data_IF_813807147501
#
_entry.id   IF_813807147501
#
_cell.length_a   1.000
_cell.length_b   1.000
_cell.length_c   1.000
_cell.angle_alpha   90.00
_cell.angle_beta   90.00
_cell.angle_gamma   90.00
#
_symmetry.space_group_name_H-M   'P 1'
#
loop_
_entity.id
_entity.type
_entity.pdbx_description
1 polymer ?
#
# COMPACT_ATOMS: atom_id res chain seq x y z
N UNK A 1 -14.71 -31.28 3.68
CA UNK A 1 -15.76 -31.88 4.95
C UNK A 1 -15.78 -30.97 5.63
N UNK A 2 -17.37 -30.57 5.84
CA UNK A 2 -17.87 -28.93 5.78
C UNK A 2 -18.75 -29.44 7.44
N UNK A 3 -18.19 -28.80 8.50
CA UNK A 3 -18.88 -28.32 9.66
C UNK A 3 -19.97 -27.18 9.63
N UNK A 4 -21.10 -27.77 9.88
CA UNK A 4 -22.46 -26.70 9.83
C UNK A 4 -22.32 -26.91 11.23
N UNK A 5 -22.53 -25.64 11.95
CA UNK A 5 -23.09 -25.24 13.35
C UNK A 5 -24.37 -25.21 13.21
N UNK A 6 -25.26 -25.81 13.78
CA UNK A 6 -26.74 -25.74 13.75
C UNK A 6 -27.18 -25.02 15.29
N UNK A 7 -27.60 -23.73 15.42
CA UNK A 7 -28.44 -23.53 16.35
C UNK A 7 -29.56 -24.31 16.72
N UNK A 8 -30.03 -24.51 17.78
CA UNK A 8 -31.31 -25.14 18.45
C UNK A 8 -31.82 -24.07 19.09
N UNK A 9 -32.93 -23.32 19.00
CA UNK A 9 -33.50 -22.53 19.73
C UNK A 9 -35.04 -23.50 20.67
N UNK A 10 -34.43 -23.54 22.13
CA UNK A 10 -35.37 -24.65 23.25
C UNK A 10 -36.75 -23.64 23.59
N UNK A 11 -37.80 -24.36 23.30
CA UNK A 11 -39.04 -23.50 23.37
C UNK A 11 -39.53 -24.23 25.03
N UNK A 12 -39.49 -23.31 26.31
CA UNK A 12 -40.27 -23.69 27.41
C UNK A 12 -41.50 -23.66 27.43
N UNK A 13 -42.39 -24.65 27.27
CA UNK A 13 -43.82 -24.81 28.01
C UNK A 13 -43.82 -25.02 29.39
N UNK A 14 -43.93 -24.01 30.38
CA UNK A 14 -44.79 -23.95 31.89
C UNK A 14 -46.69 -24.73 31.31
N UNK A 15 -46.98 -25.77 32.29
CA UNK A 15 -47.98 -26.50 32.28
C UNK A 15 -48.43 -26.03 33.67
N UNK A 16 -49.02 -25.20 34.44
CA UNK A 16 -49.82 -25.56 35.71
C UNK A 16 -50.96 -26.11 35.54
N UNK A 17 -51.34 -27.36 36.39
CA UNK A 17 -53.07 -27.77 36.87
C UNK A 17 -53.36 -27.32 38.19
N UNK A 18 -54.44 -26.87 38.27
CA UNK A 18 -54.50 -27.29 39.69
C UNK A 18 -55.69 -27.19 40.05
N UNK A 19 -56.89 -28.21 40.14
CA UNK A 19 -57.65 -28.27 40.58
C UNK A 19 -58.36 -28.36 42.47
N UNK A 20 -59.04 -27.78 43.19
CA UNK A 20 -59.91 -27.98 44.07
C UNK A 20 -60.82 -27.64 44.24
N UNK A 21 -61.49 -28.62 44.64
CA UNK A 21 -62.99 -28.14 45.29
C UNK A 21 -62.84 -28.37 46.52
N UNK A 22 -64.15 -27.29 46.96
CA UNK A 22 -64.61 -27.27 48.19
C UNK A 22 -65.59 -26.33 48.46
N UNK A 23 -66.64 -27.11 48.63
CA UNK A 23 -68.43 -26.56 48.93
C UNK A 23 -68.39 -25.61 50.15
N UNK A 24 -68.55 -24.38 50.60
CA UNK A 24 -68.95 -23.90 51.52
C UNK A 24 -70.09 -22.76 51.24
N UNK A 25 -71.57 -23.11 51.53
CA UNK A 25 -72.95 -22.41 52.11
C UNK A 25 -72.50 -21.12 52.76
N UNK A 26 -72.65 -19.62 52.45
CA UNK A 26 -73.02 -18.94 53.21
C UNK A 26 -73.89 -17.68 51.78
N UNK A 27 -74.38 -16.65 52.66
CA UNK A 27 -75.54 -16.34 52.35
C UNK A 27 -74.76 -14.96 50.49
N UNK A 28 -76.00 -14.56 50.30
CA UNK A 28 -76.13 -13.83 48.75
C UNK A 28 -75.01 -12.44 49.67
N UNK A 29 -74.14 -12.44 48.53
CA UNK A 29 -73.53 -10.99 48.90
C UNK A 29 -73.71 -10.00 47.98
N UNK A 30 -74.29 -8.44 48.35
CA UNK A 30 -74.53 -7.35 47.92
C UNK A 30 -73.90 -7.42 46.24
N UNK A 31 -74.46 -6.89 45.16
CA UNK A 31 -74.12 -6.87 43.91
C UNK A 31 -73.06 -6.00 43.68
N UNK A 32 -71.90 -6.35 43.39
CA UNK A 32 -70.57 -5.91 43.13
C UNK A 32 -71.03 -4.36 42.41
N UNK A 33 -70.56 -3.22 43.39
CA UNK A 33 -70.65 -2.25 42.63
C UNK A 33 -69.83 -1.90 40.98
N UNK A 34 -70.64 -1.28 40.04
CA UNK A 34 -69.86 -1.02 38.60
C UNK A 34 -68.39 -0.75 38.92
N UNK A 35 -67.41 -0.67 38.19
CA UNK A 35 -66.70 -0.75 37.61
C UNK A 35 -66.02 0.75 37.18
N UNK A 36 -65.51 1.50 37.81
CA UNK A 36 -65.27 3.05 37.37
C UNK A 36 -64.67 3.21 35.83
N UNK A 37 -65.18 4.28 35.37
CA UNK A 37 -65.53 4.69 33.69
C UNK A 37 -63.14 4.53 33.75
N UNK A 38 -63.19 3.83 32.58
CA UNK A 38 -61.41 3.79 32.35
C UNK A 38 -61.49 5.33 32.09
N UNK A 39 -59.74 6.20 32.54
CA UNK A 39 -59.96 7.32 32.27
C UNK A 39 -59.39 7.72 30.71
N UNK A 40 -59.14 8.99 30.95
CA UNK A 40 -59.06 9.57 29.30
C UNK A 40 -57.61 9.27 29.12
N UNK A 41 -56.74 8.48 27.97
CA UNK A 41 -55.88 7.96 27.13
C UNK A 41 -55.16 9.11 27.49
N UNK A 42 -53.88 9.28 27.59
CA UNK A 42 -53.02 10.13 27.99
C UNK A 42 -53.01 11.24 26.32
N UNK A 43 -52.44 12.04 26.28
CA UNK A 43 -51.87 12.78 24.40
C UNK A 43 -51.01 12.60 24.79
N UNK A 44 -50.84 12.29 22.94
CA UNK A 44 -49.88 11.54 22.73
C UNK A 44 -48.77 12.76 22.96
N UNK A 45 -47.39 12.46 23.40
CA UNK A 45 -46.40 13.04 23.02
C UNK A 45 -46.21 14.19 21.71
N UNK A 46 -45.32 15.27 22.12
CA UNK A 46 -45.00 16.13 20.93
C UNK A 46 -43.89 15.16 19.93
N UNK A 47 -44.03 15.15 18.55
CA UNK A 47 -42.89 14.73 17.52
C UNK A 47 -41.85 15.01 17.98
N UNK A 48 -40.36 14.49 18.05
CA UNK A 48 -38.95 14.77 18.73
C UNK A 48 -39.01 15.88 17.41
N UNK A 49 -38.02 17.04 17.99
CA UNK A 49 -37.36 17.87 16.80
C UNK A 49 -36.07 17.03 16.05
N UNK A 50 -36.71 17.25 14.20
CA UNK A 50 -35.26 16.58 13.49
C UNK A 50 -34.18 16.75 14.17
N UNK A 51 -33.23 15.90 14.13
CA UNK A 51 -31.97 16.02 14.19
C UNK A 51 -31.48 17.16 13.43
N UNK A 52 -30.85 17.82 13.92
CA UNK A 52 -29.66 18.23 12.62
C UNK A 52 -28.83 17.48 11.91
N UNK A 53 -28.96 18.15 10.82
CA UNK A 53 -27.85 17.44 9.38
C UNK A 53 -26.52 17.65 10.11
N UNK A 54 -26.07 16.21 10.21
CA UNK A 54 -24.35 16.28 10.23
C UNK A 54 -23.95 16.90 9.16
N UNK A 55 -22.95 18.31 9.37
CA UNK A 55 -21.97 18.95 8.65
C UNK A 55 -21.29 17.94 7.85
N UNK A 56 -21.33 17.44 6.34
CA UNK A 56 -20.52 17.19 5.81
C UNK A 56 -19.10 17.31 5.84
N UNK A 57 -18.20 16.54 6.45
CA UNK A 57 -16.79 16.89 6.74
C UNK A 57 -16.14 17.04 5.21
N UNK A 58 -16.07 17.93 3.91
CA UNK A 58 -15.59 17.56 3.12
C UNK A 58 -14.01 18.05 3.60
N UNK A 59 -13.70 16.79 3.40
CA UNK A 59 -11.58 16.88 3.61
C UNK A 59 -11.65 17.18 2.29
N UNK A 60 -11.38 18.71 2.45
CA UNK A 60 -10.86 19.61 1.08
C UNK A 60 -9.43 19.06 1.34
N UNK A 61 -9.09 17.83 -0.18
CA UNK A 61 -7.62 17.73 -0.43
C UNK A 61 -7.16 18.79 -1.51
N UNK A 62 -6.23 19.72 -0.97
CA UNK A 62 -5.47 20.79 -2.18
C UNK A 62 -3.75 19.89 -2.18
N UNK A 63 -3.63 20.20 -3.73
CA UNK A 63 -2.85 19.48 -4.41
C UNK A 63 -1.89 20.97 -4.62
N UNK A 64 -0.65 20.95 -4.87
CA UNK A 64 -0.02 21.48 -5.31
C UNK A 64 1.37 20.90 -6.07
N UNK A 65 2.21 21.55 -6.98
CA UNK A 65 3.41 21.08 -7.15
C UNK A 65 4.17 22.02 -6.45
N UNK A 66 5.32 21.37 -5.85
CA UNK A 66 6.00 22.65 -4.69
C UNK A 66 7.64 22.31 -4.82
N UNK A 67 7.68 21.45 -6.38
CA UNK A 67 9.32 21.27 -6.38
C UNK A 67 9.24 20.64 -7.84
N UNK A 68 10.40 20.93 -8.76
CA UNK A 68 10.93 20.35 -9.75
C UNK A 68 12.06 20.25 -9.88
N UNK A 69 12.25 18.75 -10.44
CA UNK A 69 14.05 18.56 -11.14
C UNK A 69 13.86 17.90 -12.41
N UNK A 70 14.57 18.90 -13.53
CA UNK A 70 14.76 18.38 -15.10
C UNK A 70 15.60 17.37 -14.91
N UNK A 71 15.53 16.10 -15.53
CA UNK A 71 16.40 15.02 -15.60
C UNK A 71 16.82 15.10 -16.63
N UNK A 72 16.30 15.12 -18.42
CA UNK A 72 16.60 15.10 -19.70
C UNK A 72 15.20 15.30 -20.18
N UNK A 73 15.49 14.87 -21.48
CA UNK A 73 14.58 14.82 -22.48
C UNK A 73 13.38 13.70 -22.89
N UNK A 74 14.21 12.53 -23.27
CA UNK A 74 13.22 11.50 -23.58
C UNK A 74 13.68 10.03 -22.97
N UNK A 75 12.42 9.62 -22.11
CA UNK A 75 12.76 8.46 -21.30
C UNK A 75 13.57 8.67 -19.86
N UNK A 76 13.70 10.06 -19.72
CA UNK A 76 14.68 10.77 -18.67
C UNK A 76 14.47 10.33 -17.05
N UNK A 77 12.98 9.97 -16.75
CA UNK A 77 12.30 9.99 -15.52
C UNK A 77 11.36 8.98 -15.73
N UNK A 78 11.10 7.71 -15.02
CA UNK A 78 10.24 6.50 -14.82
C UNK A 78 9.66 6.35 -13.61
N UNK A 79 11.10 5.24 -13.05
CA UNK A 79 10.28 5.15 -11.35
C UNK A 79 11.17 6.13 -10.48
N UNK A 80 10.55 6.54 -9.36
CA UNK A 80 11.16 7.71 -8.64
C UNK A 80 10.77 6.74 -7.06
N UNK A 81 11.62 7.06 -6.23
CA UNK A 81 11.80 6.53 -4.77
C UNK A 81 12.37 8.00 -4.11
N UNK A 82 11.56 8.54 -2.82
CA UNK A 82 11.81 9.07 -1.66
C UNK A 82 12.72 8.43 -0.53
N UNK A 83 13.63 8.90 -0.47
CA UNK A 83 14.67 8.59 1.14
C UNK A 83 14.38 9.55 1.82
N UNK A 84 13.25 9.00 3.12
CA UNK A 84 12.79 10.19 3.90
C UNK A 84 14.49 10.86 5.12
N UNK A 85 14.93 10.01 5.54
CA UNK A 85 15.93 10.16 6.23
C UNK A 85 17.11 11.27 5.49
N UNK A 86 17.36 11.73 4.64
CA UNK A 86 18.34 12.32 3.97
C UNK A 86 17.28 13.51 3.19
N UNK A 87 16.14 13.23 3.20
CA UNK A 87 15.34 13.86 2.18
C UNK A 87 15.45 13.90 0.59
N UNK A 88 16.31 13.19 0.12
CA UNK A 88 16.55 12.82 -1.26
C UNK A 88 15.85 12.19 -1.92
N UNK A 89 15.44 12.36 -3.03
CA UNK A 89 14.58 11.29 -4.37
C UNK A 89 16.01 10.89 -5.07
N UNK A 90 15.48 9.55 -5.62
CA UNK A 90 16.17 8.74 -6.41
C UNK A 90 15.25 8.66 -7.87
N UNK A 91 15.79 8.71 -8.77
CA UNK A 91 15.05 8.45 -10.43
C UNK A 91 15.90 7.90 -11.36
N UNK A 92 15.01 6.76 -11.97
CA UNK A 92 15.54 5.91 -13.20
C UNK A 92 15.78 7.46 -13.97
N UNK A 93 16.88 7.20 -14.70
CA UNK A 93 17.42 8.10 -16.14
C UNK A 93 17.90 7.44 -16.99
N UNK A 94 16.63 7.01 -17.83
CA UNK A 94 16.84 6.12 -18.74
C UNK A 94 17.79 6.57 -20.20
N UNK A 95 17.36 7.98 -19.82
CA UNK A 95 18.47 8.88 -21.02
C UNK A 95 19.86 8.52 -21.32
N UNK A 96 20.17 8.80 -20.10
CA UNK A 96 21.74 9.03 -19.96
C UNK A 96 22.40 7.32 -19.18
N UNK A 97 21.44 6.63 -18.88
CA UNK A 97 21.80 5.37 -18.18
C UNK A 97 22.25 5.23 -16.65
N UNK A 98 22.03 6.42 -15.81
CA UNK A 98 22.25 6.54 -14.47
C UNK A 98 21.07 7.37 -13.63
N UNK A 99 21.28 7.05 -12.34
CA UNK A 99 20.81 6.78 -11.44
C UNK A 99 20.49 9.07 -11.00
N UNK A 100 19.80 9.37 -10.91
CA UNK A 100 19.69 10.51 -10.42
C UNK A 100 19.26 11.27 -8.62
N UNK A 101 20.02 11.73 -8.48
CA UNK A 101 19.97 12.29 -7.09
C UNK A 101 19.39 13.26 -6.96
N UNK A 102 18.44 13.87 -5.91
CA UNK A 102 17.83 14.89 -6.08
C UNK A 102 17.76 15.27 -4.82
N UNK A 103 18.37 16.28 -4.27
CA UNK A 103 17.79 16.93 -2.80
C UNK A 103 16.88 17.60 -2.87
N UNK A 104 16.07 17.19 -2.30
CA UNK A 104 15.00 17.51 -1.92
C UNK A 104 14.71 18.19 -0.20
N UNK A 105 15.49 18.80 0.43
CA UNK A 105 15.54 19.32 1.19
C UNK A 105 15.06 20.71 1.96
N UNK A 106 15.20 21.30 0.32
CA UNK A 106 15.00 22.59 0.18
C UNK A 106 13.03 22.86 -0.54
N UNK A 107 12.80 21.55 -0.48
CA UNK A 107 11.07 22.05 -0.88
C UNK A 107 10.70 22.03 0.51
N UNK A 108 9.55 22.77 -0.04
CA UNK A 108 8.51 23.73 1.47
C UNK A 108 7.27 23.91 0.42
N UNK A 109 6.54 24.31 1.32
CA UNK A 109 4.90 24.33 0.67
C UNK A 109 4.16 25.25 -0.14
N UNK A 110 5.40 26.52 0.04
CA UNK A 110 4.89 27.33 -1.04
C UNK A 110 4.78 26.54 -2.75
N UNK A 111 3.73 27.07 -2.93
CA UNK A 111 3.13 26.76 -4.49
C UNK A 111 4.01 27.15 -5.73
N UNK A 112 4.83 26.62 -6.93
CA UNK A 112 5.01 26.95 -7.80
C UNK A 112 4.40 27.62 -8.73
N UNK A 113 4.85 29.33 -9.23
CA UNK A 113 4.22 29.59 -10.08
C UNK A 113 4.24 29.41 -11.63
N UNK A 114 5.18 28.61 -11.43
CA UNK A 114 5.19 27.98 -13.43
C UNK A 114 5.87 26.10 -12.77
N UNK A 115 5.15 25.74 -12.68
CA UNK A 115 5.50 24.41 -12.05
C UNK A 115 5.82 23.62 -12.76
N UNK A 116 5.29 23.75 -14.30
CA UNK A 116 6.37 22.97 -15.78
C UNK A 116 7.06 23.25 -15.60
N UNK A 117 7.46 24.61 -15.98
CA UNK A 117 8.83 25.09 -16.84
C UNK A 117 10.01 25.57 -15.53
N UNK A 118 9.49 25.28 -14.73
CA UNK A 118 10.86 26.12 -13.81
C UNK A 118 11.54 24.85 -12.79
N UNK A 119 12.67 24.61 -13.29
CA UNK A 119 13.06 23.78 -12.22
C UNK A 119 13.88 24.20 -11.02
N UNK A 120 13.50 23.79 -10.06
CA UNK A 120 13.49 24.63 -8.39
C UNK A 120 14.84 23.38 -7.38
N UNK A 121 14.92 22.27 -8.44
CA UNK A 121 15.15 21.25 -7.62
C UNK A 121 16.97 20.94 -8.16
N UNK A 122 18.35 20.89 -7.49
CA UNK A 122 19.43 20.64 -7.88
C UNK A 122 19.32 19.01 -7.95
N UNK A 123 20.18 18.15 -9.20
CA UNK A 123 20.59 16.85 -8.88
C UNK A 123 22.01 16.72 -9.40
N UNK A 124 22.46 15.41 -8.67
CA UNK A 124 23.42 14.75 -9.39
C UNK A 124 23.44 13.91 -9.64
N UNK A 125 24.08 12.67 -10.30
CA UNK A 125 24.14 11.03 -11.19
C UNK A 125 25.17 10.25 -10.35
N UNK A 126 24.15 9.10 -10.22
CA UNK A 126 24.92 7.89 -10.34
C UNK A 126 25.06 6.90 -11.46
N UNK A 127 26.65 6.87 -12.44
CA UNK A 127 26.50 5.94 -13.51
C UNK A 127 26.84 5.12 -12.49
N UNK A 128 26.18 3.57 -13.39
CA UNK A 128 25.98 2.52 -13.32
C UNK A 128 26.98 1.72 -14.08
N UNK A 129 27.92 0.50 -13.19
CA UNK A 129 28.66 -0.63 -14.03
C UNK A 129 28.22 -0.54 -15.78
N UNK A 130 29.34 -0.86 -17.28
CA UNK A 130 29.00 -1.15 -17.82
C UNK A 130 28.52 -2.83 -18.06
N UNK A 131 29.44 -3.44 -17.03
CA UNK A 131 29.25 -4.96 -17.18
C UNK A 131 29.19 -5.33 -15.74
N UNK A 132 28.76 -6.75 -15.63
CA UNK A 132 28.84 -7.51 -14.80
C UNK A 132 29.57 -9.12 -14.26
N UNK A 133 30.21 -9.26 -14.39
CA UNK A 133 30.46 -10.87 -14.45
C UNK A 133 30.97 -11.24 -15.95
N UNK A 134 31.41 -10.15 -16.70
CA UNK A 134 31.12 -10.05 -18.28
C UNK A 134 29.66 -9.83 -19.00
N UNK A 135 28.74 -9.78 -18.51
CA UNK A 135 27.05 -9.31 -19.17
C UNK A 135 27.51 -7.93 -19.23
N UNK A 136 27.64 -7.21 -20.76
CA UNK A 136 27.01 -6.27 -20.54
C UNK A 136 25.77 -6.09 -20.18
N UNK A 137 25.35 -4.65 -19.56
CA UNK A 137 24.22 -3.97 -18.93
C UNK A 137 23.35 -3.29 -19.99
N UNK A 138 22.11 -3.25 -20.15
CA UNK A 138 21.32 -2.25 -20.94
C UNK A 138 20.91 -1.70 -19.42
N UNK A 139 19.64 -0.81 -20.53
CA UNK A 139 18.98 0.70 -19.42
C UNK A 139 18.42 0.06 -18.33
N UNK A 140 18.84 0.86 -17.14
CA UNK A 140 17.97 0.61 -15.89
C UNK A 140 16.69 0.53 -15.99
N UNK A 141 15.49 -0.16 -15.52
CA UNK A 141 14.32 -0.14 -15.67
C UNK A 141 13.92 0.28 -13.89
N UNK A 142 14.31 0.12 -13.08
CA UNK A 142 13.61 0.18 -11.94
C UNK A 142 14.68 0.06 -10.95
N UNK A 143 13.90 0.90 -9.54
CA UNK A 143 14.97 1.33 -8.61
C UNK A 143 13.90 1.43 -6.84
N UNK A 144 14.49 0.63 -6.36
CA UNK A 144 13.56 0.31 -4.71
C UNK A 144 14.73 1.06 -3.89
N UNK A 145 14.20 1.41 -2.57
CA UNK A 145 14.72 2.04 -1.38
C UNK A 145 14.24 1.50 -0.32
N UNK A 146 15.12 1.13 0.69
CA UNK A 146 14.99 0.33 2.13
C UNK A 146 16.31 0.80 3.32
N UNK A 147 15.67 2.09 4.11
CA UNK A 147 17.35 2.62 4.93
C UNK A 147 18.10 2.81 4.42
N UNK A 148 19.45 2.25 4.49
CA UNK A 148 20.38 2.95 3.82
C UNK A 148 20.85 1.91 2.28
N UNK A 149 19.89 1.23 1.81
CA UNK A 149 20.08 0.16 0.77
C UNK A 149 19.34 0.92 -0.33
N UNK A 150 19.76 0.41 -1.60
CA UNK A 150 18.92 1.04 -2.85
C UNK A 150 19.78 -0.05 -3.62
N UNK A 151 18.10 -0.90 -4.55
CA UNK A 151 18.28 -1.86 -5.16
C UNK A 151 17.88 -1.47 -6.79
N UNK A 152 18.50 -1.59 -7.89
CA UNK A 152 18.35 -1.31 -9.11
C UNK A 152 17.89 -2.49 -9.94
N UNK A 153 16.84 -2.48 -10.46
CA UNK A 153 16.35 -3.41 -11.60
C UNK A 153 17.82 -3.04 -13.21
N UNK A 154 18.52 -3.96 -13.75
CA UNK A 154 19.26 -3.72 -14.60
C UNK A 154 18.83 -5.19 -15.83
N UNK A 155 18.20 -4.75 -16.55
CA UNK A 155 18.92 -5.74 -17.71
C UNK A 155 19.82 -6.15 -18.51
N UNK A 156 20.19 -7.16 -18.99
CA UNK A 156 21.11 -7.70 -19.86
C UNK A 156 21.05 -6.86 -21.13
N UNK A 157 22.08 -6.22 -22.44
CA UNK A 157 21.66 -5.69 -23.25
C UNK A 157 21.45 -6.37 -24.05
N UNK A 158 21.41 -7.87 -24.41
CA UNK A 158 20.70 -8.90 -24.50
C UNK A 158 19.14 -9.09 -24.25
N UNK A 159 18.03 -8.69 -24.31
CA UNK A 159 17.18 -8.88 -23.62
C UNK A 159 16.76 -10.36 -22.92
N UNK A 160 17.11 -11.23 -23.50
CA UNK A 160 16.86 -12.23 -23.19
C UNK A 160 17.56 -13.39 -22.52
N UNK A 161 18.95 -12.05 -22.34
CA UNK A 161 19.32 -12.66 -20.94
C UNK A 161 19.45 -12.59 -20.17
N UNK A 162 19.92 -13.25 -19.31
CA UNK A 162 19.56 -13.03 -17.90
C UNK A 162 19.86 -11.34 -17.32
N UNK A 163 19.57 -10.55 -16.91
CA UNK A 163 19.42 -9.32 -16.16
C UNK A 163 20.20 -9.06 -14.74
N UNK A 164 20.34 -8.42 -13.85
CA UNK A 164 20.79 -8.19 -12.50
C UNK A 164 20.04 -7.38 -11.88
N UNK A 165 20.03 -7.54 -10.23
CA UNK A 165 19.53 -6.36 -8.98
C UNK A 165 20.62 -6.05 -8.37
N UNK A 166 21.28 -4.51 -8.92
CA UNK A 166 22.79 -4.16 -8.47
C UNK A 166 22.00 -3.44 -7.14
N UNK A 167 22.96 -3.42 -6.16
CA UNK A 167 23.37 -2.96 -4.38
C UNK A 167 23.56 -2.08 -4.51
N UNK A 168 23.27 -1.02 -3.87
CA UNK A 168 23.79 0.19 -3.60
C UNK A 168 23.77 0.25 -1.89
N UNK A 169 24.34 1.07 -1.21
CA UNK A 169 24.31 1.54 0.22
C UNK A 169 25.02 2.41 0.74
N UNK A 170 24.99 3.60 1.82
CA UNK A 170 25.35 4.77 2.13
C UNK A 170 24.26 5.88 1.62
N UNK A 171 23.07 5.38 1.76
CA UNK A 171 22.46 6.55 1.24
C UNK A 171 21.79 7.91 2.55
N UNK A 172 22.14 7.38 3.48
CA UNK A 172 22.30 8.15 4.62
C UNK A 172 23.73 9.17 4.98
N UNK A 173 24.49 8.55 3.56
CA UNK A 173 25.36 9.44 2.68
C UNK A 173 25.07 10.34 1.88
N UNK A 174 25.89 11.64 1.64
CA UNK A 174 25.53 12.33 0.32
C UNK A 174 25.92 11.55 -1.32
N UNK A 175 26.85 10.53 -0.56
CA UNK A 175 27.11 9.57 -2.10
C UNK A 175 26.99 7.91 -2.14
N UNK A 176 25.98 7.59 -2.12
CA UNK A 176 25.41 6.03 -2.37
C UNK A 176 26.31 5.62 -3.67
N UNK A 177 27.49 4.24 -2.93
CA UNK A 177 28.27 3.78 -3.55
C UNK A 177 27.83 1.94 -3.67
N UNK A 178 28.01 1.56 -5.03
CA UNK A 178 27.78 0.13 -5.66
C UNK A 178 28.66 -0.82 -4.10
N UNK A 179 27.28 -1.75 -3.91
CA UNK A 179 27.63 -2.81 -2.73
C UNK A 179 28.34 -4.40 -3.49
N UNK A 180 27.16 -4.48 -4.55
CA UNK A 180 26.98 -5.97 -4.57
C UNK A 180 25.82 -6.29 -5.83
N UNK A 181 25.87 -6.93 -7.08
CA UNK A 181 24.71 -7.38 -7.41
C UNK A 181 24.56 -8.44 -7.52
N UNK A 182 23.33 -9.34 -7.48
CA UNK A 182 22.65 -10.58 -8.04
C UNK A 182 22.15 -10.73 -9.10
N UNK A 183 22.42 -11.85 -10.19
CA UNK A 183 21.78 -11.99 -11.56
C UNK A 183 20.53 -12.74 -10.93
N UNK A 184 19.78 -12.44 -12.05
CA UNK A 184 18.25 -12.49 -11.76
C UNK A 184 17.66 -13.14 -13.18
N UNK A 185 16.18 -13.06 -13.23
CA UNK A 185 15.80 -13.50 -14.99
C UNK A 185 15.92 -12.50 -15.41
N UNK A 186 15.75 -12.76 -17.02
CA UNK A 186 15.80 -12.06 -18.07
C UNK A 186 14.33 -11.04 -17.97
N UNK A 187 15.15 -9.88 -18.41
CA UNK A 187 14.42 -8.51 -18.47
C UNK A 187 13.67 -8.41 -17.00
N UNK A 188 14.29 -8.07 -16.08
CA UNK A 188 13.95 -7.54 -15.22
C UNK A 188 13.80 -6.14 -15.69
N UNK A 189 11.74 -5.52 -14.90
CA UNK A 189 11.79 -4.89 -14.92
C UNK A 189 11.04 -3.96 -14.06
N UNK A 190 10.52 -4.61 -12.90
CA UNK A 190 10.19 -4.05 -11.14
C UNK A 190 11.14 -4.65 -10.13
N UNK A 191 11.40 -3.80 -9.53
CA UNK A 191 11.76 -4.23 -8.32
C UNK A 191 11.39 -3.57 -7.04
N UNK A 192 11.37 -4.10 -5.41
CA UNK A 192 10.75 -3.83 -4.66
C UNK A 192 11.38 -4.34 -3.52
N UNK A 193 10.99 -3.54 -2.26
CA UNK A 193 11.35 -4.24 -1.01
C UNK A 193 10.53 -4.83 -0.55
N UNK A 194 10.82 -5.84 0.70
CA UNK A 194 9.45 -6.30 1.68
C UNK A 194 9.11 -5.09 2.41
N UNK A 195 8.44 -4.87 3.25
CA UNK A 195 7.80 -4.05 4.44
C UNK A 195 9.09 -3.86 5.72
N UNK A 196 9.59 -5.02 5.85
CA UNK A 196 10.65 -5.09 6.71
C UNK A 196 12.16 -5.10 6.05
N UNK A 197 11.85 -5.10 4.98
CA UNK A 197 13.39 -4.26 4.11
C UNK A 197 13.96 -5.70 4.20
N UNK A 198 13.47 -6.72 4.16
CA UNK A 198 14.66 -8.32 4.72
C UNK A 198 14.30 -8.72 3.31
N UNK A 199 13.76 -8.94 2.36
CA UNK A 199 13.80 -9.20 0.91
C UNK A 199 13.56 -7.76 -0.04
N UNK A 200 13.88 -8.87 -1.19
CA UNK A 200 13.53 -7.79 -2.87
C UNK A 200 12.99 -8.81 -3.35
N UNK A 201 11.77 -8.50 -4.22
CA UNK A 201 11.08 -9.41 -5.03
C UNK A 201 11.51 -8.31 -6.44
N UNK A 202 11.54 -8.85 -7.60
CA UNK A 202 12.00 -8.67 -9.04
C UNK A 202 11.08 -9.30 -10.04
N UNK A 203 10.35 -8.75 -10.49
CA UNK A 203 9.38 -9.07 -11.98
C UNK A 203 10.55 -9.38 -12.82
N UNK A 204 10.40 -10.32 -13.42
CA UNK A 204 11.58 -10.88 -14.80
C UNK A 204 10.26 -10.67 -16.10
N UNK A 205 10.39 -9.99 -16.87
CA UNK A 205 9.37 -10.45 -18.04
C UNK A 205 9.42 -11.36 -18.88
N UNK A 206 10.46 -11.84 -19.16
CA UNK A 206 11.10 -12.70 -20.10
C UNK A 206 10.47 -12.58 -21.39
N UNK A 207 10.69 -11.52 -22.01
CA UNK A 207 10.09 -10.77 -23.41
C UNK A 207 11.00 -11.84 -24.64
N UNK A 208 10.17 -12.71 -25.77
CA UNK A 208 11.10 -13.38 -26.88
C UNK A 208 11.95 -12.49 -27.44
N UNK A 209 12.84 -13.16 -28.05
CA UNK A 209 14.01 -12.22 -29.18
C UNK A 209 12.86 -12.09 -30.37
N UNK A 210 13.54 -11.06 -31.05
CA UNK A 210 12.80 -10.52 -32.10
C UNK A 210 12.17 -11.33 -33.09
N UNK A 211 12.77 -12.70 -33.68
CA UNK A 211 12.57 -13.46 -34.05
C UNK A 211 11.43 -14.51 -34.14
N UNK A 212 11.50 -14.65 -31.99
CA UNK A 212 10.85 -16.04 -31.91
C UNK A 212 11.38 -17.23 -31.59
N UNK A 213 13.19 -17.31 -31.87
CA UNK A 213 13.58 -18.18 -31.84
C UNK A 213 13.86 -18.70 -30.34
N UNK A 214 14.49 -17.55 -29.25
CA UNK A 214 14.79 -17.35 -27.88
C UNK A 214 13.56 -16.86 -27.16
N UNK A 215 12.93 -17.54 -26.16
CA UNK A 215 11.65 -17.14 -24.92
C UNK A 215 11.88 -17.70 -24.00
N UNK A 216 12.85 -16.64 -23.10
CA UNK A 216 12.69 -16.81 -21.75
C UNK A 216 11.79 -16.71 -21.05
N UNK A 217 11.49 -17.47 -19.23
CA UNK A 217 10.34 -17.56 -19.01
C UNK A 217 10.11 -15.85 -17.87
N UNK A 218 8.62 -15.43 -18.23
CA UNK A 218 8.34 -14.49 -17.11
C UNK A 218 8.87 -15.09 -16.10
N UNK A 219 9.30 -14.69 -14.93
CA UNK A 219 9.80 -14.81 -13.78
C UNK A 219 9.52 -14.17 -12.17
N UNK A 220 9.59 -14.18 -10.93
CA UNK A 220 9.71 -13.56 -10.17
C UNK A 220 11.03 -13.85 -9.12
N UNK A 221 11.86 -13.08 -9.08
CA UNK A 221 13.05 -13.75 -7.89
C UNK A 221 13.17 -13.17 -6.33
N UNK A 222 13.33 -13.51 -5.57
CA UNK A 222 13.22 -13.13 -4.30
C UNK A 222 14.65 -13.28 -3.88
N UNK A 223 15.09 -12.27 -3.57
CA UNK A 223 16.60 -11.80 -2.98
C UNK A 223 16.55 -11.48 -1.65
N UNK A 224 17.28 -12.79 -0.65
CA UNK A 224 17.39 -12.29 0.53
C UNK A 224 18.84 -11.17 0.84
N UNK A 225 18.19 -10.40 1.77
CA UNK A 225 19.03 -9.04 2.65
C UNK A 225 19.55 -9.66 4.16
N UNK A 226 20.52 -9.98 3.62
CA UNK A 226 21.39 -11.04 4.85
C UNK A 226 22.37 -10.07 5.29
N UNK A 227 22.00 -9.29 6.71
CA UNK A 227 22.78 -8.35 7.64
C UNK A 227 24.19 -9.02 7.70
N UNK A 228 25.36 -8.39 7.32
CA UNK A 228 26.57 -8.77 7.24
C UNK A 228 27.04 -8.87 8.72
N UNK A 229 27.48 -10.48 9.26
CA UNK A 229 27.59 -10.49 10.63
C UNK A 229 26.97 -11.44 11.47
N UNK A 230 26.02 -11.61 10.99
CA UNK A 230 25.00 -12.92 11.75
C UNK A 230 25.59 -14.26 11.29
N UNK A 231 25.95 -15.14 12.31
CA UNK A 231 26.52 -16.41 11.98
C UNK A 231 25.38 -17.35 11.63
#
# INVERSE_FOLDING_TARGET
>A
MAVRNKFKYGLLAFLVSAALTGCGLDGDDGAQGETGAQGPQGEQGDPGTDGSDGTDASIGIAMDIVGRAFLGNQTAAEIVQYHAETNTIYATNGETNTIAVIDASSVNTATMADPINTTTLTLTTIALPADINGVTLGSLTSIAVSGDLMAVAVPADVKTDNGYVLFYNGLDSSAPAFLDSVEVGALPDMVTFTPDGGKVLVANEGEPSDDYTIDPEGSVSVINILASGEP
#
